data_IF_273179382241
#
_entry.id   IF_273179382241
#
_cell.length_a   1.000
_cell.length_b   1.000
_cell.length_c   1.000
_cell.angle_alpha   90.00
_cell.angle_beta   90.00
_cell.angle_gamma   90.00
#
_symmetry.space_group_name_H-M   'P 1'
#
loop_
_entity.id
_entity.type
_entity.pdbx_description
1 polymer ?
#
# COMPACT_ATOMS: atom_id res chain seq x y z
N UNK A 1 -33.66 1.87 -31.06
CA UNK A 1 -32.96 0.54 -30.97
C UNK A 1 -32.10 -0.02 -30.88
N UNK A 2 -31.29 -0.27 -31.89
CA UNK A 2 -29.41 0.19 -31.16
C UNK A 2 -28.88 0.55 -30.03
N UNK A 3 -29.20 1.69 -30.09
CA UNK A 3 -28.75 2.33 -28.96
C UNK A 3 -29.65 1.65 -27.51
N UNK A 4 -30.40 1.33 -27.43
CA UNK A 4 -31.11 0.97 -26.22
C UNK A 4 -30.52 -0.52 -26.01
N UNK A 5 -30.33 -1.54 -27.09
CA UNK A 5 -29.55 -2.69 -26.50
C UNK A 5 -28.02 -2.85 -26.51
N UNK A 6 -27.19 -1.48 -26.76
CA UNK A 6 -25.81 -1.54 -26.32
C UNK A 6 -26.16 -0.32 -24.16
N UNK A 7 -26.93 0.26 -24.41
CA UNK A 7 -27.03 0.55 -23.11
C UNK A 7 -27.15 -0.82 -22.10
N UNK A 8 -28.19 -1.73 -22.29
CA UNK A 8 -28.15 -2.83 -22.14
C UNK A 8 -27.26 -3.70 -21.93
N UNK A 9 -26.55 -4.27 -22.92
CA UNK A 9 -25.65 -5.20 -22.66
C UNK A 9 -24.62 -4.23 -21.71
N UNK A 10 -23.60 -2.80 -21.57
CA UNK A 10 -22.96 -2.49 -20.91
C UNK A 10 -23.45 -2.55 -18.92
N UNK A 11 -25.27 -2.66 -19.05
CA UNK A 11 -25.85 -2.82 -17.36
C UNK A 11 -25.33 -4.26 -16.84
N UNK A 12 -25.54 -5.53 -18.17
CA UNK A 12 -24.88 -6.78 -17.91
C UNK A 12 -23.53 -7.31 -17.60
N UNK A 13 -22.97 -5.81 -17.78
CA UNK A 13 -21.21 -6.19 -17.75
C UNK A 13 -21.00 -5.44 -16.15
N UNK A 14 -21.99 -4.90 -15.46
CA UNK A 14 -21.88 -4.79 -14.44
C UNK A 14 -22.20 -5.29 -12.99
N UNK A 15 -22.55 -6.55 -13.50
CA UNK A 15 -23.07 -7.43 -12.33
C UNK A 15 -22.04 -7.53 -12.12
N UNK A 16 -21.76 -7.38 -10.96
CA UNK A 16 -20.89 -7.01 -9.87
C UNK A 16 -20.31 -8.64 -9.34
N UNK A 17 -19.18 -9.74 -10.03
CA UNK A 17 -18.88 -11.01 -9.22
C UNK A 17 -17.97 -10.03 -7.92
N UNK A 18 -18.62 -10.02 -6.90
CA UNK A 18 -17.91 -9.70 -5.76
C UNK A 18 -17.56 -11.02 -5.20
N UNK A 19 -16.46 -12.02 -5.69
CA UNK A 19 -16.10 -13.14 -5.35
C UNK A 19 -15.19 -12.48 -3.76
N UNK A 20 -15.50 -12.32 -2.79
CA UNK A 20 -14.72 -11.92 -1.52
C UNK A 20 -15.24 -13.75 -0.75
N UNK A 21 -14.05 -14.39 -1.64
CA UNK A 21 -13.69 -15.84 -1.43
C UNK A 21 -12.56 -15.59 -0.47
N UNK A 22 -12.69 -14.93 0.85
CA UNK A 22 -11.49 -15.39 2.07
C UNK A 22 -11.50 -17.14 2.01
N UNK A 23 -11.01 -17.49 1.24
CA UNK A 23 -10.26 -18.89 2.08
C UNK A 23 -9.03 -19.04 2.55
N UNK A 24 -9.56 -19.24 3.67
CA UNK A 24 -8.39 -18.99 4.84
C UNK A 24 -7.79 -20.41 4.83
N UNK A 25 -6.86 -20.94 3.97
CA UNK A 25 -6.44 -22.23 4.31
C UNK A 25 -5.76 -22.04 5.37
N UNK A 26 -6.41 -23.21 6.13
CA UNK A 26 -5.69 -23.23 7.23
C UNK A 26 -4.92 -23.63 8.03
N UNK A 27 -4.50 -24.89 6.90
CA UNK A 27 -3.27 -26.18 6.40
C UNK A 27 -1.76 -24.79 6.33
N UNK A 28 -1.51 -24.24 7.01
CA UNK A 28 -0.26 -23.80 7.38
C UNK A 28 0.01 -22.33 8.64
N UNK A 29 -0.93 -22.02 8.74
CA UNK A 29 -1.15 -20.85 8.93
C UNK A 29 -0.73 -19.63 8.17
N UNK A 30 -0.49 -19.12 7.30
CA UNK A 30 -0.46 -18.33 5.98
C UNK A 30 -1.29 -17.73 5.25
N UNK A 31 -1.54 -16.40 5.57
CA UNK A 31 -2.60 -15.32 5.18
C UNK A 31 -2.00 -15.11 4.03
N UNK A 32 -2.71 -15.04 2.86
CA UNK A 32 -2.58 -14.49 1.49
C UNK A 32 -4.02 -13.69 1.11
N UNK A 33 -3.17 -12.06 0.61
CA UNK A 33 -4.17 -11.89 0.27
C UNK A 33 -3.86 -10.72 -0.73
N UNK A 34 -4.82 -10.04 -1.18
CA UNK A 34 -3.89 -9.35 -2.81
C UNK A 34 -4.96 -8.42 -3.40
N UNK A 35 -4.78 -7.55 -4.22
CA UNK A 35 -5.92 -6.90 -5.19
C UNK A 35 -5.32 -6.62 -6.42
N UNK A 36 -6.15 -6.58 -7.64
CA UNK A 36 -5.93 -6.21 -8.94
C UNK A 36 -6.92 -4.57 -9.27
N UNK A 37 -5.83 -4.05 -9.84
CA UNK A 37 -6.54 -2.68 -10.20
C UNK A 37 -6.65 -2.42 -11.64
N UNK A 38 -7.28 -2.55 -12.52
CA UNK A 38 -7.86 -1.88 -13.70
C UNK A 38 -8.93 -1.07 -13.75
N UNK A 39 -8.70 -0.12 -14.94
CA UNK A 39 -9.68 1.31 -14.66
C UNK A 39 -9.92 1.77 -16.12
N UNK A 40 -10.90 3.11 -16.12
CA UNK A 40 -10.99 3.50 -17.35
C UNK A 40 -11.47 4.77 -17.27
N UNK A 41 -10.66 5.82 -17.08
CA UNK A 41 -11.23 7.43 -17.30
C UNK A 41 -11.72 7.68 -18.18
N UNK A 42 -12.09 9.07 -18.12
CA UNK A 42 -12.76 9.61 -19.21
C UNK A 42 -12.92 11.54 -18.36
N UNK A 43 -11.92 12.15 -18.74
CA UNK A 43 -12.20 13.77 -18.78
C UNK A 43 -12.82 14.60 -19.96
N UNK A 44 -13.71 14.65 -19.84
CA UNK A 44 -15.01 15.56 -21.07
C UNK A 44 -14.32 16.99 -21.65
N UNK A 45 -12.56 17.51 -20.62
CA UNK A 45 -12.75 18.60 -20.54
C UNK A 45 -11.01 17.64 -21.98
N UNK A 46 -10.87 16.87 -21.74
CA UNK A 46 -9.84 16.08 -22.64
C UNK A 46 -8.33 16.90 -22.15
N UNK A 47 -8.00 17.28 -21.35
CA UNK A 47 -6.90 17.82 -20.52
C UNK A 47 -6.88 17.46 -19.16
N UNK A 48 -5.92 16.83 -18.33
CA UNK A 48 -5.39 16.72 -17.36
C UNK A 48 -6.05 18.10 -16.25
N UNK A 49 -7.45 18.10 -15.83
CA UNK A 49 -8.19 19.19 -14.75
C UNK A 49 -8.04 19.03 -13.44
N UNK A 50 -7.65 17.78 -13.16
CA UNK A 50 -7.74 17.31 -11.63
C UNK A 50 -5.73 16.74 -11.28
N UNK A 51 -5.63 17.92 -10.50
CA UNK A 51 -3.38 17.46 -10.91
C UNK A 51 -3.44 16.99 -9.17
N UNK A 52 -4.03 15.61 -9.19
CA UNK A 52 -4.04 14.76 -7.92
C UNK A 52 -3.14 13.65 -8.72
N UNK A 53 -2.72 12.70 -7.82
CA UNK A 53 -1.98 11.57 -7.94
C UNK A 53 -3.15 10.36 -8.23
N UNK A 54 -2.79 9.98 -9.74
CA UNK A 54 -3.09 8.78 -10.16
C UNK A 54 -4.20 8.87 -11.04
N UNK A 55 -4.13 10.17 -11.71
CA UNK A 55 -5.39 11.03 -12.70
C UNK A 55 -4.58 11.23 -13.82
N UNK A 56 -3.58 10.36 -14.37
CA UNK A 56 -3.06 11.07 -15.47
C UNK A 56 -3.48 10.35 -16.69
N UNK A 57 -4.24 9.14 -16.99
CA UNK A 57 -4.66 8.48 -18.35
C UNK A 57 -6.12 9.10 -18.35
N UNK A 58 -6.54 9.38 -19.91
CA UNK A 58 -7.89 10.14 -21.04
C UNK A 58 -8.26 9.16 -21.54
N UNK A 59 -9.60 8.84 -21.48
CA UNK A 59 -10.13 7.66 -22.67
C UNK A 59 -9.37 6.45 -23.32
N UNK A 60 -8.68 6.28 -21.79
CA UNK A 60 -8.25 4.84 -21.86
C UNK A 60 -8.19 3.66 -20.88
N UNK A 61 -8.22 2.67 -21.22
CA UNK A 61 -8.67 1.76 -20.17
C UNK A 61 -6.83 1.14 -19.99
N UNK A 62 -6.75 1.25 -18.43
CA UNK A 62 -5.72 1.57 -17.75
C UNK A 62 -5.13 0.56 -16.59
N UNK A 63 -4.07 -0.67 -16.49
CA UNK A 63 -3.91 -0.84 -15.54
C UNK A 63 -3.34 -0.09 -14.58
N UNK A 64 -3.65 -0.29 -12.78
CA UNK A 64 -3.06 0.67 -11.83
C UNK A 64 -2.26 -0.12 -10.99
N UNK A 65 -2.37 -1.34 -10.79
CA UNK A 65 -1.41 -2.00 -10.00
C UNK A 65 -2.06 -3.77 -9.81
N UNK A 66 -1.37 -4.48 -9.31
CA UNK A 66 -1.47 -5.68 -8.49
C UNK A 66 -0.50 -6.21 -7.39
N UNK A 67 -1.23 -6.65 -6.79
CA UNK A 67 -0.93 -6.21 -5.09
C UNK A 67 -0.98 -7.65 -4.29
N UNK A 68 -0.20 -8.25 -3.88
CA UNK A 68 0.15 -9.85 -3.47
C UNK A 68 0.92 -9.32 -1.69
N UNK A 69 -0.09 -9.57 -0.85
CA UNK A 69 0.16 -10.00 0.66
C UNK A 69 0.27 -11.51 1.04
N UNK A 70 1.75 -11.95 1.79
CA UNK A 70 2.08 -12.88 2.58
C UNK A 70 2.16 -12.75 3.87
N UNK A 71 1.24 -12.73 4.89
CA UNK A 71 0.85 -12.74 6.52
C UNK A 71 1.39 -13.87 6.96
N UNK A 72 2.01 -14.36 7.84
CA UNK A 72 2.31 -15.41 8.83
C UNK A 72 2.60 -15.01 10.49
N UNK A 73 2.09 -15.04 11.35
CA UNK A 73 2.28 -15.31 13.04
C UNK A 73 2.47 -16.75 13.13
N UNK A 74 3.95 -17.49 13.77
CA UNK A 74 4.03 -18.14 14.79
C UNK A 74 4.75 -18.28 15.83
N UNK A 75 4.34 -18.25 17.01
CA UNK A 75 4.19 -18.38 18.26
C UNK A 75 4.03 -16.30 18.18
N UNK A 76 5.32 -16.08 18.97
CA UNK A 76 5.53 -14.84 19.53
C UNK A 76 6.29 -13.94 17.79
N UNK A 77 6.60 -14.81 17.10
CA UNK A 77 7.08 -14.32 15.72
C UNK A 77 6.21 -13.71 14.35
N UNK A 78 6.25 -13.22 13.63
CA UNK A 78 4.93 -12.93 12.37
C UNK A 78 6.26 -12.17 11.28
N UNK A 79 6.13 -12.21 10.05
CA UNK A 79 6.32 -11.97 8.80
C UNK A 79 5.61 -11.24 8.18
N UNK A 80 5.77 -9.98 7.40
CA UNK A 80 4.96 -9.68 5.98
C UNK A 80 5.37 -9.09 5.01
N UNK A 81 5.32 -9.86 4.10
CA UNK A 81 5.67 -9.43 2.45
C UNK A 81 4.70 -9.53 1.67
N UNK A 82 4.96 -7.81 1.00
CA UNK A 82 4.06 -7.70 0.22
C UNK A 82 4.36 -7.25 -1.05
N UNK A 83 4.44 -6.93 -2.41
CA UNK A 83 4.55 -7.47 -3.58
C UNK A 83 3.76 -6.22 -4.41
N UNK A 84 4.17 -5.36 -5.43
CA UNK A 84 3.16 -4.54 -5.85
C UNK A 84 3.97 -4.50 -7.23
N UNK A 85 2.80 -4.53 -8.21
CA UNK A 85 3.45 -4.66 -9.83
C UNK A 85 2.28 -3.77 -10.39
N UNK A 86 2.77 -2.89 -11.46
CA UNK A 86 2.19 -1.48 -12.24
C UNK A 86 2.12 -0.60 -11.95
N UNK A 87 1.95 0.39 -12.88
CA UNK A 87 2.25 1.51 -12.73
C UNK A 87 2.44 2.31 -11.46
N UNK A 88 1.07 1.79 -10.68
CA UNK A 88 1.23 2.62 -8.85
C UNK A 88 2.38 2.28 -8.07
N UNK A 89 2.49 0.77 -8.02
CA UNK A 89 3.72 0.32 -7.62
C UNK A 89 4.92 0.63 -8.03
N UNK A 90 5.38 0.63 -9.41
CA UNK A 90 6.91 0.75 -10.00
C UNK A 90 7.49 2.16 -9.85
N UNK A 91 6.02 2.64 -10.15
CA UNK A 91 6.73 4.52 -10.50
C UNK A 91 6.91 5.11 -9.95
N UNK A 92 5.43 4.97 -8.73
CA UNK A 92 4.85 6.23 -7.86
C UNK A 92 5.03 6.40 -6.28
N UNK A 93 5.78 4.57 -5.81
CA UNK A 93 5.84 4.87 -4.69
C UNK A 93 6.45 3.67 -3.67
N UNK A 94 7.28 2.56 -4.96
CA UNK A 94 8.28 2.01 -4.31
C UNK A 94 9.64 2.12 -4.66
N UNK A 95 10.84 2.18 -4.13
CA UNK A 95 12.11 1.96 -4.05
C UNK A 95 12.62 1.60 -5.40
N UNK A 96 13.52 2.33 -6.15
CA UNK A 96 14.19 2.26 -7.15
C UNK A 96 15.46 1.08 -6.93
N UNK A 97 15.71 -0.06 -7.54
CA UNK A 97 16.66 -1.09 -7.48
C UNK A 97 17.97 -0.64 -7.61
N UNK A 98 18.06 0.05 -8.24
CA UNK A 98 19.82 0.21 -8.31
C UNK A 98 20.31 1.91 -7.68
N UNK A 99 19.68 2.44 -6.59
CA UNK A 99 19.57 3.15 -6.04
C UNK A 99 19.53 5.20 -7.16
N UNK A 100 19.28 4.50 -7.59
CA UNK A 100 19.36 6.05 -8.69
C UNK A 100 17.69 6.92 -8.41
N UNK A 101 18.14 8.30 -7.55
CA UNK A 101 16.94 9.02 -7.55
C UNK A 101 16.20 8.95 -8.54
N UNK A 102 15.22 8.36 -9.09
CA UNK A 102 14.60 8.57 -10.57
C UNK A 102 14.80 7.83 -11.78
N UNK A 103 14.95 6.50 -11.11
CA UNK A 103 15.39 5.67 -12.52
C UNK A 103 14.01 4.98 -12.05
N UNK A 104 12.64 5.45 -12.34
CA UNK A 104 11.84 4.58 -12.40
C UNK A 104 11.35 3.54 -13.13
N UNK A 105 12.63 3.23 -14.17
CA UNK A 105 12.19 1.60 -15.05
C UNK A 105 12.51 0.88 -13.75
N UNK A 106 13.34 0.90 -12.77
CA UNK A 106 14.12 -0.55 -11.84
C UNK A 106 13.54 -0.10 -10.50
N UNK A 107 12.20 -1.00 -10.03
CA UNK A 107 11.77 -1.24 -8.95
C UNK A 107 11.93 -2.38 -8.37
N UNK A 108 12.29 -2.91 -6.78
CA UNK A 108 12.23 -3.96 -6.32
C UNK A 108 10.69 -4.85 -6.27
N UNK A 109 9.56 -3.88 -6.43
CA UNK A 109 8.40 -4.21 -6.58
C UNK A 109 8.03 -4.91 -4.62
N UNK A 110 8.74 -4.38 -4.12
CA UNK A 110 8.59 -4.47 -2.72
C UNK A 110 8.01 -3.54 -1.82
N UNK A 111 6.17 -4.14 -1.12
CA UNK A 111 5.75 -2.67 -0.43
C UNK A 111 5.91 -2.75 0.91
N UNK A 112 5.81 -3.92 1.64
CA UNK A 112 6.21 -4.21 2.77
C UNK A 112 6.72 -5.29 2.85
N UNK A 113 8.25 -5.59 3.71
CA UNK A 113 9.04 -6.81 3.80
C UNK A 113 9.24 -6.40 4.85
N UNK A 114 8.94 -6.77 6.49
CA UNK A 114 9.67 -6.94 7.49
C UNK A 114 9.07 -8.02 8.46
N UNK A 115 9.79 -8.22 9.76
CA UNK A 115 9.52 -8.97 10.96
C UNK A 115 9.03 -8.23 12.31
N UNK A 116 8.21 -9.22 12.81
CA UNK A 116 7.58 -8.34 13.94
C UNK A 116 8.00 -9.85 15.07
N UNK A 117 8.14 -9.79 16.72
CA UNK A 117 8.27 -10.58 17.44
C UNK A 117 7.75 -9.62 18.85
N UNK A 118 6.51 -10.35 19.19
CA UNK A 118 6.22 -9.97 20.51
C UNK A 118 6.87 -10.32 21.83
N UNK A 119 7.67 -9.27 22.61
CA UNK A 119 8.08 -9.45 23.35
C UNK A 119 7.55 -9.63 24.96
N UNK A 120 6.12 -9.19 24.72
CA UNK A 120 5.21 -9.81 25.71
C UNK A 120 3.91 -9.35 24.71
N UNK A 121 2.48 -9.55 25.64
CA UNK A 121 1.65 -9.54 25.14
C UNK A 121 0.91 -7.78 24.88
N UNK A 122 1.84 -6.86 25.08
CA UNK A 122 1.37 -5.04 25.09
C UNK A 122 2.74 -4.97 24.31
N UNK A 123 3.63 -5.48 24.14
CA UNK A 123 5.00 -4.98 23.33
C UNK A 123 5.73 -5.66 22.37
N UNK A 124 5.43 -4.85 21.08
CA UNK A 124 6.72 -5.81 20.04
C UNK A 124 7.28 -4.93 19.68
N UNK A 125 8.38 -5.59 18.81
CA UNK A 125 9.58 -4.69 18.15
C UNK A 125 9.01 -5.54 16.68
N UNK A 126 9.13 -4.40 15.78
CA UNK A 126 8.98 -4.56 14.20
C UNK A 126 10.59 -4.02 13.79
N UNK A 127 11.20 -4.82 12.70
CA UNK A 127 12.80 -5.17 11.85
C UNK A 127 12.21 -4.87 10.21
N UNK A 128 12.39 -4.01 9.66
CA UNK A 128 12.29 -3.60 8.28
C UNK A 128 11.66 -2.82 7.11
N UNK A 129 11.78 -2.86 6.34
CA UNK A 129 11.06 -2.27 5.44
C UNK A 129 9.43 -2.48 5.04
N UNK A 130 9.05 -0.89 6.08
CA UNK A 130 7.50 -0.95 5.85
C UNK A 130 7.00 0.29 5.36
N UNK A 131 5.61 0.69 5.04
CA UNK A 131 4.84 1.34 4.46
C UNK A 131 4.84 2.33 5.41
N UNK A 132 4.45 3.61 5.33
CA UNK A 132 4.19 4.83 5.90
C UNK A 132 3.80 4.57 6.81
N UNK A 133 3.99 5.34 8.40
CA UNK A 133 3.09 5.62 9.26
C UNK A 133 2.04 6.90 9.46
N UNK A 134 2.49 7.55 7.96
CA UNK A 134 1.82 8.87 7.96
C UNK A 134 1.07 9.53 6.98
N UNK A 135 -0.38 10.10 7.60
CA UNK A 135 -1.44 9.99 6.08
C UNK A 135 -2.06 8.73 6.24
N UNK A 136 -3.20 9.24 5.46
CA UNK A 136 -4.29 7.87 5.64
C UNK A 136 -4.61 7.21 3.92
N UNK A 137 -3.48 8.30 2.91
CA UNK A 137 -3.93 7.39 1.52
C UNK A 137 -2.54 6.88 1.36
N UNK A 138 -2.99 5.85 0.84
CA UNK A 138 -1.82 4.24 0.54
C UNK A 138 -1.54 4.34 -1.02
N UNK A 139 -1.30 3.81 -1.39
CA UNK A 139 -0.62 3.28 -2.62
C UNK A 139 -1.27 2.63 -3.50
N UNK A 140 -1.82 1.47 -2.86
CA UNK A 140 -2.67 0.32 -2.72
C UNK A 140 -4.28 0.74 -2.73
N UNK A 141 -4.93 1.00 -4.18
CA UNK A 141 -6.05 1.71 -4.63
C UNK A 141 -7.01 1.07 -3.50
N UNK A 142 -7.41 -0.24 -3.15
CA UNK A 142 -8.74 -0.83 -2.68
C UNK A 142 -8.07 -0.88 -0.89
N UNK A 143 -7.30 0.07 -0.57
CA UNK A 143 -7.04 0.81 0.89
C UNK A 143 -7.70 1.71 0.75
N UNK A 144 -7.81 2.68 -0.11
CA UNK A 144 -8.36 4.00 -0.32
C UNK A 144 -10.07 3.95 -0.22
N UNK A 145 -10.63 4.88 0.39
CA UNK A 145 -11.59 5.05 0.21
C UNK A 145 -12.00 5.96 -1.09
N UNK A 146 -11.21 6.46 -1.69
CA UNK A 146 -11.00 7.48 -2.99
C UNK A 146 -10.14 6.17 -3.87
N UNK A 147 -10.46 6.59 -5.43
CA UNK A 147 -9.52 5.95 -6.25
C UNK A 147 -7.88 6.66 -6.43
N UNK A 148 -8.16 8.29 -6.59
CA UNK A 148 -7.45 9.40 -6.83
C UNK A 148 -6.78 9.46 -5.12
N UNK A 149 -5.62 9.74 -4.94
CA UNK A 149 -5.25 10.23 -3.62
C UNK A 149 -4.74 11.87 -3.67
N UNK A 150 -4.82 12.38 -2.55
CA UNK A 150 -4.85 13.73 -2.96
C UNK A 150 -3.43 14.37 -2.46
N UNK A 151 -3.53 15.86 -2.87
CA UNK A 151 -2.10 16.62 -3.20
C UNK A 151 -1.12 16.45 -2.06
N UNK A 152 -2.04 15.86 -0.32
CA UNK A 152 -1.07 15.20 0.72
C UNK A 152 -0.23 14.26 0.78
N UNK A 153 -0.51 13.04 -0.58
CA UNK A 153 -0.13 12.02 -0.28
C UNK A 153 1.19 11.96 -0.74
N UNK A 154 1.39 12.86 -2.09
CA UNK A 154 2.81 13.04 -2.17
C UNK A 154 3.60 14.08 -1.53
N UNK A 155 3.21 14.88 -0.38
CA UNK A 155 3.83 15.33 0.40
C UNK A 155 4.52 14.87 1.38
N UNK A 156 4.17 13.33 1.30
CA UNK A 156 4.49 12.42 2.77
C UNK A 156 5.92 11.52 2.69
N UNK A 157 6.52 10.94 3.16
CA UNK A 157 7.45 9.50 3.24
C UNK A 157 5.90 8.24 2.17
N UNK A 158 6.53 7.18 1.81
CA UNK A 158 5.84 6.14 1.18
C UNK A 158 6.23 4.81 1.87
N UNK A 159 7.50 5.01 2.17
CA UNK A 159 7.86 3.60 2.66
C UNK A 159 9.72 3.89 3.73
N UNK A 160 9.38 3.39 4.72
CA UNK A 160 10.20 3.98 5.90
C UNK A 160 11.10 2.28 6.00
N UNK A 161 12.36 2.55 6.17
CA UNK A 161 13.04 1.32 6.72
C UNK A 161 13.54 1.99 7.73
N UNK A 162 13.52 0.61 9.21
CA UNK A 162 13.85 0.67 9.95
C UNK A 162 13.46 0.14 11.22
N UNK A 163 13.59 0.19 12.71
CA UNK A 163 13.18 -0.47 13.49
C UNK A 163 12.03 0.08 14.59
N UNK A 164 10.66 -0.46 14.84
CA UNK A 164 9.82 0.52 15.62
C UNK A 164 9.67 -0.46 17.03
N UNK A 165 8.89 -0.18 18.59
CA UNK A 165 8.87 -0.76 19.43
C UNK A 165 6.97 -0.04 18.83
N UNK A 166 6.13 -1.16 19.83
CA UNK A 166 4.66 -0.95 19.49
C UNK A 166 4.72 -0.99 21.49
N UNK A 167 4.18 -0.51 22.14
CA UNK A 167 3.55 -0.27 23.31
C UNK A 167 1.97 0.23 23.47
N UNK A 168 0.93 -1.53 23.18
CA UNK A 168 -0.21 -1.08 23.66
C UNK A 168 -0.64 -0.53 25.24
N UNK A 169 -1.35 0.04 25.51
CA UNK A 169 -1.68 0.51 26.80
C UNK A 169 -3.28 0.05 27.13
N UNK A 170 -3.70 0.25 26.30
CA UNK A 170 -5.38 -0.65 25.98
C UNK A 170 -5.81 -0.88 24.71
N UNK A 171 -6.67 -1.58 24.75
CA UNK A 171 -7.81 -1.62 23.31
C UNK A 171 -7.95 -0.65 22.25
N UNK A 172 -7.69 0.82 22.43
CA UNK A 172 -8.14 1.93 21.97
C UNK A 172 -6.89 2.63 21.75
N UNK A 173 -5.41 2.64 22.42
CA UNK A 173 -4.79 3.54 22.47
C UNK A 173 -3.39 2.51 22.49
N UNK A 174 -1.97 3.02 21.59
CA UNK A 174 -1.02 2.44 22.11
C UNK A 174 -0.07 3.44 21.15
N UNK A 175 1.27 3.07 21.69
CA UNK A 175 2.80 4.73 21.14
C UNK A 175 3.14 3.19 20.64
N UNK A 176 3.52 3.64 19.01
CA UNK A 176 4.47 3.71 18.59
C UNK A 176 5.98 4.51 18.47
N UNK A 177 7.18 3.88 18.94
CA UNK A 177 8.11 4.85 18.96
C UNK A 177 9.42 4.35 17.28
N UNK A 178 9.92 4.64 16.78
CA UNK A 178 10.89 3.86 15.86
C UNK A 178 12.13 4.86 14.94
N UNK A 179 13.14 4.16 14.63
CA UNK A 179 14.33 4.92 14.18
C UNK A 179 14.47 4.17 13.18
N UNK A 180 14.63 4.89 12.18
CA UNK A 180 14.15 4.62 10.35
C UNK A 180 15.34 5.59 9.50
N UNK A 181 15.99 5.08 9.07
CA UNK A 181 16.98 5.29 7.60
C UNK A 181 16.10 7.46 7.23
N UNK A 182 16.37 7.49 5.96
CA UNK A 182 16.01 8.35 5.86
C UNK A 182 14.63 7.77 5.03
N UNK A 183 13.55 8.76 4.64
CA UNK A 183 12.49 7.98 3.99
C UNK A 183 12.47 8.29 2.69
N UNK A 184 11.89 6.88 1.97
CA UNK A 184 12.10 6.69 0.49
C UNK A 184 13.37 6.41 -0.26
N UNK A 185 13.99 6.22 1.27
CA UNK A 185 15.91 5.04 0.44
C UNK A 185 15.91 3.66 0.81
N UNK A 186 16.41 3.13 -0.49
CA UNK A 186 16.81 1.80 -0.03
C UNK A 186 18.01 1.41 0.98
N UNK A 187 18.94 2.25 0.88
CA UNK A 187 20.23 2.28 1.87
C UNK A 187 20.43 3.41 2.51
N UNK A 188 20.97 4.05 3.34
CA UNK A 188 20.91 5.34 3.68
C UNK A 188 22.12 4.79 4.35
N UNK A 189 23.44 5.53 4.20
CA UNK A 189 24.55 5.80 4.16
C UNK A 189 25.40 7.03 4.99
N UNK A 190 24.29 7.63 5.60
CA UNK A 190 24.32 8.55 6.87
C UNK A 190 24.09 7.84 8.49
N UNK A 191 23.61 5.97 7.88
CA UNK A 191 22.96 5.41 8.91
C UNK A 191 21.31 6.01 9.69
N UNK A 192 21.09 5.15 10.94
CA UNK A 192 19.42 5.52 11.19
C UNK A 192 19.79 6.67 11.93
N UNK A 193 18.88 7.64 11.01
CA UNK A 193 18.69 9.10 11.26
C UNK A 193 17.43 9.66 11.71
N UNK A 194 16.84 9.26 11.57
CA UNK A 194 15.62 9.91 11.80
C UNK A 194 14.41 8.72 12.45
N UNK A 195 13.78 10.02 13.84
CA UNK A 195 13.30 9.42 14.57
C UNK A 195 11.24 10.05 14.82
N UNK A 196 10.39 8.73 14.66
CA UNK A 196 9.00 8.69 14.55
C UNK A 196 8.77 8.44 16.16
N UNK A 197 7.32 8.78 16.17
CA UNK A 197 6.30 9.07 17.75
C UNK A 197 5.47 8.88 16.53
N UNK A 198 4.31 7.97 17.03
CA UNK A 198 3.02 8.12 16.92
C UNK A 198 2.00 7.56 17.95
N UNK A 199 1.03 7.78 18.11
CA UNK A 199 0.02 7.35 19.00
C UNK A 199 -1.45 6.66 17.77
N UNK A 200 -1.26 5.43 18.23
CA UNK A 200 -2.07 4.89 17.13
C UNK A 200 -3.34 4.45 18.14
N UNK A 201 -4.55 5.31 17.41
CA UNK A 201 -6.39 5.26 17.68
C UNK A 201 -6.56 3.91 17.16
N UNK A 202 -7.08 2.40 17.42
CA UNK A 202 -7.89 1.84 17.32
C UNK A 202 -9.42 2.31 16.97
N UNK A 203 -9.85 2.56 15.83
CA UNK A 203 -11.43 2.22 15.71
C UNK A 203 -12.21 1.16 15.65
N UNK A 204 -12.84 1.09 16.13
CA UNK A 204 -13.74 -0.23 16.11
C UNK A 204 -14.69 -0.17 14.49
#
# INVERSE_FOLDING_TARGET
MKKLITLSIIYYLFLNFTNAQEEKSTLLGLEISGSVDTYWKYDFQNQPNIKTYFTEDNNSVSIGMVDLALKKKTGRASFVGELSFGPRGQYRSILNGDGQAGDDNNSFHIQNLYVSYDLTEKLSMTAGFMGTFVGYEVICPSNNFHYSTSYLFGAGPFQDAGLKANYTFSEKVALMVGIFNDWNVYQDFNGVSHFWLTTQHHTE
#
